data_IF_238518341797
#
_entry.id   IF_238518341797
#
_cell.length_a   1.000
_cell.length_b   1.000
_cell.length_c   1.000
_cell.angle_alpha   90.00
_cell.angle_beta   90.00
_cell.angle_gamma   90.00
#
_symmetry.space_group_name_H-M   'P 1'
#
loop_
_entity.id
_entity.type
_entity.pdbx_description
1 polymer ?
#
# COMPACT_ATOMS: atom_id res chain seq x y z
N UNK A 1 24.99 7.40 -2.30
CA UNK A 1 23.61 7.65 -1.69
C UNK A 1 22.45 7.30 -2.63
N UNK A 2 21.95 6.18 -2.17
CA UNK A 2 20.86 5.35 -2.66
C UNK A 2 19.33 5.82 -1.78
N UNK A 3 18.64 6.09 -3.14
CA UNK A 3 17.37 6.46 -2.47
C UNK A 3 16.40 7.18 -3.74
N UNK A 4 15.60 7.89 -3.22
CA UNK A 4 14.92 8.41 -3.94
C UNK A 4 13.92 9.48 -3.46
N UNK A 5 13.22 10.82 -3.80
CA UNK A 5 12.18 11.78 -3.61
C UNK A 5 11.23 11.25 -3.93
N UNK A 6 10.34 10.85 -2.95
CA UNK A 6 8.90 11.35 -3.35
C UNK A 6 8.10 12.23 -3.13
N UNK A 7 7.67 12.38 -4.19
CA UNK A 7 6.93 14.03 -4.16
C UNK A 7 5.47 13.83 -4.25
N UNK A 8 4.83 12.73 -4.38
CA UNK A 8 3.40 12.32 -3.66
C UNK A 8 2.73 11.26 -3.28
N UNK A 9 2.38 10.97 -2.54
CA UNK A 9 1.45 9.09 -2.00
C UNK A 9 0.22 9.54 -1.64
N UNK A 10 -0.90 9.16 -2.60
CA UNK A 10 -2.39 8.98 -2.41
C UNK A 10 -3.04 7.67 -2.57
N UNK A 11 -4.04 8.12 -2.03
CA UNK A 11 -4.94 6.65 -1.99
C UNK A 11 -6.37 7.03 -2.22
N UNK A 12 -6.69 6.19 -2.83
CA UNK A 12 -8.10 6.41 -4.20
C UNK A 12 -8.80 5.70 -3.60
N UNK A 13 -10.05 5.69 -2.72
CA UNK A 13 -10.93 4.24 -2.29
C UNK A 13 -11.88 4.21 -3.68
N UNK A 14 -11.97 2.86 -3.01
CA UNK A 14 -12.87 2.19 -4.64
C UNK A 14 -13.89 1.23 -4.36
N UNK A 15 -14.56 0.67 -4.95
CA UNK A 15 -15.67 -0.66 -4.47
C UNK A 15 -14.33 -1.68 -4.43
N UNK A 16 -14.73 -2.61 -3.20
CA UNK A 16 -13.77 -3.52 -2.76
C UNK A 16 -12.00 -3.12 -3.08
N UNK A 17 -11.68 -2.12 -3.07
CA UNK A 17 -10.23 -1.82 -3.42
C UNK A 17 -9.86 -0.43 -3.01
N UNK A 18 -8.40 -0.59 -3.17
CA UNK A 18 -7.83 0.88 -2.55
C UNK A 18 -7.12 1.06 -3.53
N UNK A 19 -6.83 2.21 -4.73
CA UNK A 19 -5.67 2.89 -5.58
C UNK A 19 -4.78 3.30 -4.64
N UNK A 20 -2.91 3.14 -4.56
CA UNK A 20 -2.40 3.62 -3.98
C UNK A 20 -1.83 4.34 -5.12
N UNK A 21 -1.08 5.57 -5.57
CA UNK A 21 -0.26 5.95 -6.34
C UNK A 21 0.90 6.76 -5.64
N UNK A 22 1.64 6.96 -6.19
CA UNK A 22 2.69 7.67 -5.80
C UNK A 22 3.98 8.14 -6.71
N UNK A 23 4.67 9.04 -6.82
CA UNK A 23 5.39 10.16 -7.62
C UNK A 23 6.80 9.60 -7.27
N UNK A 24 7.90 9.31 -7.49
CA UNK A 24 8.83 9.31 -7.08
C UNK A 24 10.35 10.55 -8.16
N UNK A 25 11.29 10.54 -7.92
CA UNK A 25 12.11 11.71 -8.69
C UNK A 25 13.25 11.14 -8.36
N UNK A 26 14.24 11.22 -9.19
CA UNK A 26 15.63 10.79 -8.38
C UNK A 26 16.05 9.48 -7.88
N UNK A 27 16.01 8.29 -8.71
CA UNK A 27 15.70 6.88 -8.17
C UNK A 27 17.18 6.61 -8.09
N UNK A 28 18.02 6.44 -7.11
CA UNK A 28 19.33 5.46 -7.12
C UNK A 28 19.91 4.81 -6.54
N UNK A 29 19.84 3.49 -6.99
CA UNK A 29 20.25 2.51 -6.29
C UNK A 29 19.37 1.69 -5.87
N UNK A 30 17.67 1.85 -5.83
CA UNK A 30 16.82 1.76 -5.71
C UNK A 30 16.55 -0.15 -5.62
N UNK A 31 15.97 -0.63 -4.94
CA UNK A 31 15.22 -1.89 -5.30
C UNK A 31 13.96 -1.94 -5.75
N UNK A 32 13.25 -1.16 -4.94
CA UNK A 32 11.74 -0.76 -4.72
C UNK A 32 11.14 -0.04 -3.87
N UNK A 33 9.75 -0.38 -3.59
CA UNK A 33 8.66 0.21 -2.59
C UNK A 33 7.85 -1.40 -1.96
N UNK A 34 7.95 -1.37 -0.84
CA UNK A 34 6.99 -2.49 0.21
C UNK A 34 6.10 -1.40 0.57
N UNK A 35 4.95 -1.94 0.65
CA UNK A 35 3.80 -1.13 0.46
C UNK A 35 3.42 -1.91 1.88
N UNK A 36 3.16 -1.27 2.84
CA UNK A 36 2.44 -1.70 3.81
C UNK A 36 1.07 -1.35 4.34
N UNK A 37 0.54 -2.26 4.81
CA UNK A 37 -1.12 -1.61 5.39
C UNK A 37 -1.35 -1.60 7.20
N UNK A 38 -2.14 -1.34 7.53
CA UNK A 38 -2.21 -1.23 9.02
C UNK A 38 -3.76 -0.50 9.23
N UNK A 39 -4.42 -1.87 10.03
CA UNK A 39 -6.11 -1.27 10.47
C UNK A 39 -6.32 -0.46 11.49
N UNK A 40 -5.03 0.17 12.03
CA UNK A 40 -4.81 1.27 12.77
C UNK A 40 -4.03 1.93 12.87
N UNK A 41 -3.91 3.32 13.71
CA UNK A 41 -3.59 4.40 13.14
C UNK A 41 -1.56 4.10 13.79
N UNK A 42 -1.56 2.60 14.27
CA UNK A 42 -0.05 2.75 14.83
C UNK A 42 1.08 1.82 14.24
N UNK A 43 2.16 2.64 14.32
CA UNK A 43 3.72 1.82 13.51
C UNK A 43 3.69 0.72 13.80
N UNK A 44 3.67 0.10 15.23
CA UNK A 44 3.53 -1.59 14.99
C UNK A 44 2.69 -2.59 14.31
N UNK A 45 1.22 -1.90 14.02
CA UNK A 45 0.32 -2.40 12.97
C UNK A 45 0.16 -2.71 11.82
N UNK A 46 1.59 -2.29 11.30
CA UNK A 46 1.43 -2.08 9.67
C UNK A 46 2.32 -3.58 9.34
N UNK A 47 1.40 -4.54 8.38
CA UNK A 47 2.25 -5.32 7.47
C UNK A 47 2.24 -5.04 6.28
N UNK A 48 2.72 -5.61 5.81
CA UNK A 48 3.58 -5.82 4.41
C UNK A 48 2.21 -6.16 3.44
N UNK A 49 1.69 -5.78 2.49
CA UNK A 49 1.01 -5.83 1.68
C UNK A 49 1.72 -6.70 0.15
N UNK A 50 2.49 -5.81 0.10
CA UNK A 50 3.39 -6.09 -1.74
C UNK A 50 4.46 -5.44 -1.84
N UNK A 51 5.09 -5.86 -2.53
CA UNK A 51 6.52 -5.50 -3.52
C UNK A 51 6.61 -4.89 -4.35
N UNK A 52 6.78 -3.64 -4.85
CA UNK A 52 6.42 -2.83 -6.13
C UNK A 52 8.54 -2.39 -6.20
N UNK A 53 8.53 -3.25 -7.91
CA UNK A 53 10.02 -3.02 -8.26
C UNK A 53 10.20 -1.53 -8.41
N UNK A 54 11.14 -1.09 -8.25
CA UNK A 54 11.80 0.32 -9.03
C UNK A 54 11.84 0.05 -10.04
N UNK A 55 11.97 1.53 -11.46
CA UNK A 55 12.98 1.90 -12.13
C UNK A 55 13.88 1.66 -12.36
N UNK A 56 14.53 1.18 -13.45
CA UNK A 56 15.61 1.32 -13.57
C UNK A 56 16.23 3.03 -13.18
N UNK A 57 17.66 3.19 -12.54
CA UNK A 57 17.70 4.16 -12.28
C UNK A 57 17.67 5.19 -12.87
N UNK A 58 17.27 6.25 -12.31
CA UNK A 58 16.60 7.89 -13.25
C UNK A 58 16.69 9.29 -12.48
N UNK A 59 16.73 10.34 -13.41
CA UNK A 59 16.67 11.64 -12.78
C UNK A 59 15.54 11.79 -12.92
N UNK A 60 14.74 11.12 -14.01
CA UNK A 60 13.46 12.32 -14.43
C UNK A 60 12.07 11.11 -13.17
N UNK A 61 10.86 11.72 -12.96
CA UNK A 61 9.84 11.71 -12.85
C UNK A 61 9.09 10.27 -12.82
N UNK A 62 9.02 9.12 -11.73
CA UNK A 62 8.18 8.10 -12.30
C UNK A 62 7.10 7.71 -11.40
N UNK A 63 6.11 7.65 -11.84
CA UNK A 63 4.31 7.43 -11.65
C UNK A 63 4.48 5.74 -11.24
N UNK A 64 3.85 5.53 -10.29
CA UNK A 64 3.56 4.24 -10.02
C UNK A 64 2.46 4.06 -8.98
N UNK A 65 1.71 2.97 -9.33
CA UNK A 65 0.25 2.93 -9.48
C UNK A 65 0.11 0.97 -8.78
N UNK A 66 -0.33 1.23 -7.63
CA UNK A 66 -1.25 -0.25 -6.86
C UNK A 66 -2.48 -0.29 -6.40
N UNK A 67 -2.55 -1.72 -7.31
CA UNK A 67 -4.39 -1.86 -6.34
C UNK A 67 -4.48 -3.29 -4.99
N UNK A 68 -4.47 -2.74 -4.05
CA UNK A 68 -5.07 -3.33 -2.85
C UNK A 68 -6.52 -3.78 -3.17
N UNK A 69 -6.52 -4.70 -3.33
CA UNK A 69 -8.26 -5.52 -3.54
C UNK A 69 -8.08 -6.71 -2.39
N UNK A 70 -6.89 -6.56 -1.79
CA UNK A 70 -7.20 -7.68 -0.05
C UNK A 70 -7.51 -7.28 0.89
N UNK A 71 -8.76 -6.05 0.86
CA UNK A 71 -9.28 -4.98 1.93
C UNK A 71 -10.31 -5.88 2.38
N UNK A 72 -10.85 -6.88 1.90
CA UNK A 72 -12.60 -7.80 2.40
C UNK A 72 -12.31 -7.75 3.33
N UNK A 73 -11.80 -8.14 4.43
CA UNK A 73 -11.89 -8.60 5.85
C UNK A 73 -11.77 -7.12 6.99
N UNK A 74 -12.66 -5.71 6.18
CA UNK A 74 -12.38 -4.46 6.79
C UNK A 74 -13.69 -4.05 6.37
N UNK A 75 -14.69 -4.49 6.74
CA UNK A 75 -16.18 -4.17 6.91
C UNK A 75 -15.78 -2.57 7.68
N UNK A 76 -16.39 -0.93 6.94
CA UNK A 76 -16.22 -0.03 7.08
C UNK A 76 -15.37 0.58 7.63
N UNK A 77 -13.80 0.18 7.44
CA UNK A 77 -13.16 0.53 8.51
C UNK A 77 -11.96 1.61 7.79
N UNK A 78 -11.38 2.15 8.14
CA UNK A 78 -10.66 3.66 7.77
C UNK A 78 -9.29 2.37 7.86
N UNK A 79 -8.35 2.35 6.58
CA UNK A 79 -6.94 1.78 6.30
C UNK A 79 -5.85 2.55 6.11
N UNK A 80 -5.06 2.53 6.98
CA UNK A 80 -3.56 3.34 6.56
C UNK A 80 -2.73 2.65 5.76
N UNK A 81 -1.65 3.45 5.15
CA UNK A 81 -0.72 3.12 4.33
C UNK A 81 0.32 4.02 4.56
N UNK A 82 1.73 3.11 4.03
CA UNK A 82 2.70 3.50 4.27
C UNK A 82 3.80 3.21 2.75
N UNK A 83 4.62 3.85 2.83
CA UNK A 83 5.76 3.27 1.63
C UNK A 83 7.16 3.15 2.59
N UNK A 84 7.56 1.95 2.37
CA UNK A 84 8.74 1.63 2.75
C UNK A 84 9.84 1.59 1.64
N UNK A 85 10.83 2.44 1.47
CA UNK A 85 11.87 2.56 0.06
C UNK A 85 12.83 1.05 0.71
N UNK A 86 13.18 0.47 -0.37
CA UNK A 86 14.17 -0.31 -0.18
C UNK A 86 15.03 -0.32 -0.88
N UNK A 87 16.34 0.00 -0.11
CA UNK A 87 17.50 0.04 -1.48
C UNK A 87 18.50 -1.10 -1.02
N UNK A 88 19.58 -0.82 -2.39
CA UNK A 88 20.40 -2.34 -3.11
C UNK A 88 21.08 -2.52 -1.61
N UNK A 89 22.19 -1.56 -1.69
CA UNK A 89 23.38 -1.63 -0.86
C UNK A 89 22.96 -0.79 0.12
N UNK A 90 22.20 -0.01 0.51
CA UNK A 90 21.83 1.17 2.29
C UNK A 90 20.64 0.63 2.88
N UNK A 91 21.00 1.28 3.94
CA UNK A 91 19.46 1.02 4.88
C UNK A 91 18.48 0.75 4.31
N UNK A 92 17.33 0.48 4.35
CA UNK A 92 15.95 0.71 4.31
C UNK A 92 15.72 1.78 4.90
N UNK A 93 14.47 2.73 4.29
CA UNK A 93 14.07 3.95 5.08
C UNK A 93 12.66 3.79 4.74
N UNK A 94 11.41 4.81 5.76
CA UNK A 94 10.61 5.13 5.46
C UNK A 94 10.36 6.39 4.97
N UNK A 95 9.27 6.56 4.04
CA UNK A 95 8.21 8.15 3.65
C UNK A 95 7.71 8.72 4.99
N UNK A 96 7.61 9.77 5.45
CA UNK A 96 7.62 10.52 6.39
C UNK A 96 5.90 10.14 6.99
N UNK A 97 5.23 10.05 5.36
CA UNK A 97 3.74 10.37 5.06
C UNK A 97 2.64 9.29 5.66
N UNK A 98 1.79 8.52 6.78
CA UNK A 98 1.20 7.74 6.47
C UNK A 98 -0.32 8.54 6.13
N UNK A 99 -1.07 8.13 4.82
CA UNK A 99 -2.05 8.09 4.36
C UNK A 99 -3.29 7.32 4.94
N UNK A 100 -4.41 7.71 5.05
CA UNK A 100 -5.87 6.66 5.56
C UNK A 100 -6.71 6.92 4.56
N UNK A 101 -7.44 6.27 4.28
CA UNK A 101 -8.53 5.65 3.17
C UNK A 101 -9.80 5.28 3.97
N UNK A 102 -10.67 5.49 3.67
CA UNK A 102 -11.92 4.62 3.89
C UNK A 102 -12.83 3.75 2.35
N UNK A 103 -12.23 2.58 2.35
CA UNK A 103 -12.77 2.17 0.84
C UNK A 103 -14.59 1.75 1.12
N UNK A 104 -15.06 1.91 -0.16
CA UNK A 104 -16.60 1.02 0.04
C UNK A 104 -16.19 -0.62 0.07
N UNK A 105 -16.74 -1.16 1.02
CA UNK A 105 -16.47 -3.07 1.38
C UNK A 105 -17.79 -3.52 0.85
N UNK A 106 -18.54 -4.46 -0.39
CA UNK A 106 -19.51 -4.86 -0.40
C UNK A 106 -19.41 -6.46 0.83
N UNK A 107 -20.79 -6.22 1.99
CA UNK A 107 -21.05 -7.05 2.20
C UNK A 107 -21.65 -8.61 1.52
N UNK A 108 -22.03 -8.78 0.67
CA UNK A 108 -22.25 -9.96 0.37
C UNK A 108 -21.07 -10.75 -0.28
N UNK A 109 -19.62 -10.73 -0.19
CA UNK A 109 -18.64 -11.67 0.13
C UNK A 109 -18.22 -12.42 0.82
N UNK A 110 -19.12 -11.70 2.49
CA UNK A 110 -18.56 -12.11 3.54
C UNK A 110 -19.57 -13.17 4.01
N UNK A 111 -20.90 -13.63 3.29
CA UNK A 111 -21.73 -14.51 3.84
C UNK A 111 -21.42 -15.85 3.31
N UNK A 112 -20.96 -15.58 1.79
CA UNK A 112 -20.48 -16.88 1.51
C UNK A 112 -19.62 -18.17 2.31
N UNK A 113 -19.13 -17.76 3.67
CA UNK A 113 -18.60 -18.87 4.73
C UNK A 113 -19.84 -19.36 5.45
N UNK A 114 -20.64 -18.17 6.06
CA UNK A 114 -21.63 -18.86 7.05
C UNK A 114 -22.67 -19.28 6.45
N UNK A 115 -23.35 -19.04 5.24
CA UNK A 115 -23.91 -20.27 4.87
C UNK A 115 -24.06 -21.24 5.02
N UNK A 116 -22.71 -22.04 4.37
CA UNK A 116 -22.61 -23.10 4.94
C UNK A 116 -22.34 -23.86 5.64
N UNK A 117 -22.48 -22.94 6.35
CA UNK A 117 -22.56 -23.47 7.93
C UNK A 117 -23.65 -23.52 8.98
N UNK A 118 -24.82 -23.22 7.70
CA UNK A 118 -26.36 -23.20 8.33
C UNK A 118 -27.02 -24.47 7.53
N UNK A 119 -26.43 -25.53 7.22
CA UNK A 119 -27.29 -26.84 6.67
C UNK A 119 -26.54 -27.64 6.73
N UNK A 120 -25.93 -27.72 7.97
CA UNK A 120 -25.51 -29.11 8.99
C UNK A 120 -26.77 -29.81 9.85
#
# INVERSE_FOLDING_TARGET
MAGTIILDFVAQPGFNRVTLKWTTQNEINLKGFEIERSFENKSESFKKVDFIKASSETKDKKEYTYEDRSIFKSSDRTLYYRLKIINNNEPDTYYEKIISVKPTISSARQTWGSIKAMFR
#
